data_IF_416048146563
#
_entry.id   IF_416048146563
#
_cell.length_a   1.000
_cell.length_b   1.000
_cell.length_c   1.000
_cell.angle_alpha   90.00
_cell.angle_beta   90.00
_cell.angle_gamma   90.00
#
_symmetry.space_group_name_H-M   'P 1'
#
loop_
_entity.id
_entity.type
_entity.pdbx_description
1 polymer ?
#
# COMPACT_ATOMS: atom_id res chain seq x y z
N UNK A 1 -28.80 17.18 -9.61
CA UNK A 1 -27.28 17.78 -9.65
C UNK A 1 -26.92 17.47 -8.45
N UNK A 2 -25.99 16.55 -8.66
CA UNK A 2 -24.55 15.85 -7.17
C UNK A 2 -23.87 17.12 -7.31
N UNK A 3 -23.67 17.71 -6.02
CA UNK A 3 -22.57 18.74 -5.44
C UNK A 3 -21.09 17.82 -6.17
N UNK A 4 -19.97 18.24 -6.96
CA UNK A 4 -18.87 17.91 -7.12
C UNK A 4 -18.46 17.67 -5.91
N UNK A 5 -18.43 18.42 -4.65
CA UNK A 5 -17.97 17.49 -3.60
C UNK A 5 -18.14 16.49 -2.97
N UNK A 6 -19.25 15.85 -3.26
CA UNK A 6 -20.13 14.64 -2.59
C UNK A 6 -19.68 13.73 -3.95
N UNK A 7 -19.13 13.18 -5.25
CA UNK A 7 -18.45 13.18 -6.08
C UNK A 7 -17.11 12.70 -5.46
N UNK A 8 -16.21 13.77 -5.49
CA UNK A 8 -15.26 13.57 -4.69
C UNK A 8 -15.08 12.74 -3.60
N UNK A 9 -15.70 13.32 -2.17
CA UNK A 9 -15.91 11.69 -1.72
C UNK A 9 -15.83 10.90 -1.84
N UNK A 10 -16.58 10.64 -2.62
CA UNK A 10 -17.03 9.06 -3.19
C UNK A 10 -15.80 8.72 -4.27
N UNK A 11 -15.55 9.17 -4.52
CA UNK A 11 -13.84 8.29 -5.20
C UNK A 11 -13.06 8.37 -4.27
N UNK A 12 -12.96 9.36 -3.27
CA UNK A 12 -11.55 8.74 -2.18
C UNK A 12 -12.02 7.88 -1.06
N UNK A 13 -13.31 7.19 -1.33
CA UNK A 13 -14.15 6.43 -0.17
C UNK A 13 -13.93 5.04 -0.84
N UNK A 14 -13.49 4.67 -1.96
CA UNK A 14 -13.75 3.10 -2.38
C UNK A 14 -12.74 2.66 -1.65
N UNK A 15 -13.39 1.41 -0.80
CA UNK A 15 -13.14 0.45 -0.58
C UNK A 15 -11.83 -0.48 -1.54
N UNK A 16 -11.16 -0.43 -1.10
CA UNK A 16 -10.22 -1.35 -2.69
C UNK A 16 -10.26 -2.77 -2.62
N UNK A 17 -11.02 -3.69 -1.91
CA UNK A 17 -11.86 -4.58 -2.16
C UNK A 17 -12.97 -5.00 -2.12
N UNK A 18 -13.50 -6.05 -2.66
CA UNK A 18 -15.10 -6.48 -3.13
C UNK A 18 -15.22 -7.42 -1.68
N UNK A 19 -16.29 -6.62 -1.02
CA UNK A 19 -17.05 -7.22 0.38
C UNK A 19 -16.55 -6.81 1.67
N UNK A 20 -15.34 -6.01 1.37
CA UNK A 20 -15.04 -4.88 2.70
C UNK A 20 -15.68 -3.46 2.89
N UNK A 21 -15.26 -3.08 3.87
CA UNK A 21 -16.37 -1.91 4.60
C UNK A 21 -15.23 -0.74 5.32
N UNK A 22 -15.56 0.59 5.10
CA UNK A 22 -13.98 1.50 5.67
C UNK A 22 -13.79 1.07 6.70
N UNK A 23 -14.80 0.80 8.14
CA UNK A 23 -14.47 0.65 9.23
C UNK A 23 -13.18 -0.64 9.47
N UNK A 24 -12.81 -1.23 8.21
CA UNK A 24 -12.23 -2.06 8.13
C UNK A 24 -10.41 -1.56 8.10
N UNK A 25 -10.56 -0.97 7.47
CA UNK A 25 -9.59 -0.03 6.99
C UNK A 25 -8.52 0.76 8.37
N UNK A 26 -7.23 0.21 8.31
CA UNK A 26 -6.53 1.05 9.12
C UNK A 26 -5.31 1.39 8.21
N UNK A 27 -4.29 1.97 9.70
CA UNK A 27 -3.33 2.74 9.21
C UNK A 27 -2.05 1.87 9.07
N UNK A 28 -1.13 2.52 8.13
CA UNK A 28 -0.05 1.49 8.06
C UNK A 28 1.20 1.35 9.35
N UNK A 29 1.01 2.28 10.87
CA UNK A 29 1.49 2.98 11.67
C UNK A 29 1.05 1.49 12.16
N UNK A 30 -0.20 0.74 12.21
CA UNK A 30 -0.74 -0.14 13.06
C UNK A 30 0.17 -1.81 13.30
N UNK A 31 0.86 -1.65 12.03
CA UNK A 31 1.32 -3.15 11.89
C UNK A 31 2.51 -3.17 11.24
N UNK A 32 3.30 -1.65 11.54
CA UNK A 32 4.59 -1.72 11.79
C UNK A 32 5.67 -2.31 12.82
N UNK A 33 6.51 -3.31 12.21
CA UNK A 33 7.49 -3.71 13.53
C UNK A 33 8.73 -2.48 13.52
N UNK A 34 8.42 -1.97 14.63
CA UNK A 34 10.09 -0.72 14.78
C UNK A 34 11.32 -1.68 15.02
N UNK A 35 12.19 -0.90 14.97
CA UNK A 35 13.94 -2.26 15.03
C UNK A 35 13.92 -2.17 16.86
N UNK A 36 14.18 -3.63 16.69
CA UNK A 36 14.03 -4.24 18.01
C UNK A 36 12.90 -4.72 18.89
N UNK A 37 11.67 -4.91 17.96
CA UNK A 37 10.74 -4.86 18.54
C UNK A 37 10.81 -6.77 18.12
N UNK A 38 9.84 -7.69 18.75
CA UNK A 38 9.43 -9.11 18.19
C UNK A 38 8.61 -9.46 16.77
N UNK A 39 9.19 -9.43 15.70
CA UNK A 39 8.65 -9.54 14.59
C UNK A 39 7.26 -10.61 14.44
N UNK A 40 7.29 -11.39 15.41
CA UNK A 40 6.26 -12.42 15.74
C UNK A 40 4.79 -11.87 16.31
N UNK A 41 4.89 -10.74 16.50
CA UNK A 41 3.88 -10.04 17.09
C UNK A 41 3.26 -9.12 16.01
N UNK A 42 4.16 -9.05 15.23
CA UNK A 42 3.28 -7.90 13.94
C UNK A 42 3.48 -8.77 12.86
N UNK A 43 2.98 -10.01 12.69
CA UNK A 43 3.16 -10.98 11.54
C UNK A 43 1.14 -10.04 11.06
N UNK A 44 1.19 -10.13 9.59
CA UNK A 44 0.56 -9.95 8.74
C UNK A 44 -0.06 -11.62 8.06
N UNK A 45 -1.11 -11.71 7.89
CA UNK A 45 -1.39 -12.76 6.32
C UNK A 45 -2.01 -11.74 5.34
N UNK A 46 -1.02 -11.58 4.38
CA UNK A 46 -1.40 -10.69 2.89
C UNK A 46 -2.38 -11.87 2.12
N UNK A 47 -3.64 -11.31 2.12
CA UNK A 47 -5.00 -12.45 1.82
C UNK A 47 -4.84 -11.68 -0.15
N UNK A 48 -4.54 -10.86 0.14
CA UNK A 48 -4.95 -10.11 -1.25
C UNK A 48 -4.15 -8.63 -1.70
N UNK A 49 -3.56 -7.87 -2.67
CA UNK A 49 -3.10 -6.71 -2.73
C UNK A 49 -3.48 -6.11 -3.99
N UNK A 50 -3.29 -4.59 -3.94
CA UNK A 50 -3.32 -3.74 -5.47
C UNK A 50 -1.99 -2.62 -5.62
N UNK A 51 -2.09 -2.48 -6.62
CA UNK A 51 -1.21 -1.16 -6.85
C UNK A 51 -1.70 -0.31 -8.09
N UNK A 52 -2.77 0.69 -7.59
CA UNK A 52 -3.55 1.33 -8.11
C UNK A 52 -2.67 2.77 -8.46
N UNK A 53 -3.59 3.66 -9.09
CA UNK A 53 -3.03 5.93 -8.88
C UNK A 53 -3.61 5.73 -7.48
N UNK A 54 -2.78 6.65 -7.26
CA UNK A 54 -3.48 7.13 -5.89
C UNK A 54 -4.24 8.14 -6.42
N UNK A 55 -5.69 8.69 -5.92
CA UNK A 55 -6.60 9.76 -5.52
C UNK A 55 -6.14 10.99 -5.11
N UNK A 56 -4.95 10.89 -4.34
CA UNK A 56 -5.06 11.74 -3.38
C UNK A 56 -3.20 12.44 -3.67
N UNK A 57 -2.60 11.53 -3.60
CA UNK A 57 -1.59 12.16 -4.01
C UNK A 57 -0.78 12.32 -5.20
N UNK A 58 -0.27 13.18 -5.81
CA UNK A 58 0.18 13.40 -7.45
C UNK A 58 1.94 14.04 -6.99
N UNK A 59 2.50 14.09 -8.30
CA UNK A 59 3.67 14.30 -8.99
C UNK A 59 3.64 15.07 -9.87
N UNK A 60 4.72 16.01 -9.85
CA UNK A 60 5.04 17.24 -11.67
C UNK A 60 5.72 15.92 -12.23
N UNK A 61 5.45 15.53 -13.01
CA UNK A 61 6.21 14.81 -14.07
C UNK A 61 7.07 15.98 -15.15
N UNK A 62 7.81 15.55 -15.51
CA UNK A 62 8.41 16.13 -16.94
C UNK A 62 8.11 15.41 -18.20
N UNK A 63 7.19 15.51 -18.98
CA UNK A 63 7.01 14.49 -20.04
C UNK A 63 7.66 15.45 -21.85
N UNK A 64 8.01 14.45 -22.16
CA UNK A 64 8.51 15.08 -23.67
C UNK A 64 7.28 14.89 -24.39
N UNK A 65 6.82 16.14 -24.85
CA UNK A 65 5.32 16.20 -26.03
C UNK A 65 5.65 16.59 -27.15
N UNK A 66 5.68 15.90 -28.38
CA UNK A 66 6.01 16.26 -29.52
C UNK A 66 4.80 17.28 -30.22
N UNK A 67 4.93 18.44 -30.01
CA UNK A 67 3.93 19.62 -30.80
C UNK A 67 3.62 18.80 -32.48
N UNK A 68 2.57 19.78 -32.36
CA UNK A 68 1.96 19.44 -33.68
C UNK A 68 2.91 19.89 -35.72
N UNK A 69 3.88 20.59 -34.57
CA UNK A 69 4.83 21.20 -36.09
C UNK A 69 6.07 20.25 -35.46
N UNK A 70 6.11 19.19 -35.13
CA UNK A 70 7.51 17.87 -35.01
C UNK A 70 8.45 18.52 -34.07
N UNK A 71 8.27 19.91 -33.40
CA UNK A 71 8.99 20.19 -32.21
C UNK A 71 8.84 19.46 -31.23
N UNK A 72 9.55 18.87 -29.75
CA UNK A 72 9.84 18.06 -28.96
C UNK A 72 9.46 19.07 -27.76
N UNK A 73 8.95 19.41 -26.31
CA UNK A 73 9.24 20.08 -25.89
C UNK A 73 9.02 19.19 -24.21
N UNK A 74 9.53 19.88 -23.13
CA UNK A 74 9.48 19.27 -22.07
C UNK A 74 8.53 20.45 -21.46
N UNK A 75 7.08 19.34 -21.16
CA UNK A 75 6.04 19.87 -20.57
C UNK A 75 5.72 19.32 -18.92
N UNK A 76 5.76 20.55 -18.25
CA UNK A 76 5.36 19.73 -16.35
C UNK A 76 3.92 19.02 -16.48
N UNK A 77 3.94 17.56 -16.66
CA UNK A 77 2.49 17.17 -16.25
C UNK A 77 2.21 16.92 -14.82
N UNK A 78 1.12 16.84 -14.33
CA UNK A 78 0.75 16.50 -12.88
C UNK A 78 0.01 15.02 -13.01
N UNK A 79 0.52 14.27 -12.48
CA UNK A 79 0.40 12.61 -12.52
C UNK A 79 -0.06 11.98 -11.18
N UNK A 80 -0.80 11.19 -10.95
CA UNK A 80 -0.92 10.42 -9.75
C UNK A 80 0.00 9.50 -9.16
N UNK A 81 0.78 9.64 -7.98
CA UNK A 81 1.08 8.58 -7.41
C UNK A 81 0.87 7.70 -7.38
N UNK A 82 1.85 6.18 -7.71
CA UNK A 82 1.47 4.85 -7.45
C UNK A 82 1.02 4.53 -5.70
N UNK A 83 0.64 4.07 -5.48
CA UNK A 83 -0.36 3.43 -4.48
C UNK A 83 -0.57 1.87 -4.37
N UNK A 84 -0.01 1.23 -2.97
CA UNK A 84 -0.07 -0.01 -2.75
C UNK A 84 -1.50 -0.17 -1.58
N UNK A 85 -2.55 -0.70 -2.01
CA UNK A 85 -3.58 -1.01 -0.93
C UNK A 85 -3.56 -2.77 -0.85
N UNK A 86 -3.38 -3.00 0.65
CA UNK A 86 -3.23 -4.43 1.01
C UNK A 86 -4.49 -4.97 1.66
N UNK A 87 -5.08 -6.29 1.59
CA UNK A 87 -6.21 -6.94 2.36
C UNK A 87 -5.26 -7.89 3.26
N UNK A 88 -5.45 -8.01 4.21
CA UNK A 88 -4.28 -8.74 5.31
C UNK A 88 -5.59 -9.33 6.89
N UNK A 89 -4.94 -10.25 7.60
CA UNK A 89 -5.59 -10.48 8.83
C UNK A 89 -3.76 -10.58 9.73
N UNK A 90 -4.65 -9.71 10.83
CA UNK A 90 -3.09 -9.93 11.75
C UNK A 90 -3.31 -11.52 12.98
N UNK A 91 -1.56 -11.32 13.24
CA UNK A 91 -1.75 -12.93 13.90
C UNK A 91 -2.40 -12.01 15.28
N UNK A 92 -3.10 -13.33 15.77
CA UNK A 92 -3.52 -13.52 17.09
C UNK A 92 -2.97 -14.29 18.33
N UNK A 93 -2.35 -15.22 17.70
CA UNK A 93 -1.14 -16.16 18.89
C UNK A 93 -0.60 -16.82 17.75
N UNK A 94 -0.08 -17.89 18.32
CA UNK A 94 0.78 -19.20 18.29
C UNK A 94 0.61 -20.09 18.95
N UNK A 95 -0.14 -21.11 18.35
CA UNK A 95 -0.71 -22.38 18.99
C UNK A 95 0.77 -23.41 17.88
N UNK A 96 1.43 -23.42 19.27
CA UNK A 96 3.20 -24.11 18.84
C UNK A 96 3.79 -23.62 17.91
N UNK A 97 3.87 -24.13 17.05
CA UNK A 97 4.65 -23.54 15.65
C UNK A 97 3.74 -23.44 14.15
N UNK A 98 2.00 -23.18 14.68
CA UNK A 98 1.36 -23.00 13.96
C UNK A 98 1.00 -21.21 14.05
N UNK A 99 0.69 -20.17 13.08
CA UNK A 99 0.16 -18.89 13.12
C UNK A 99 -1.60 -19.10 13.56
N UNK A 100 -2.03 -18.65 14.56
CA UNK A 100 -3.34 -18.54 14.34
C UNK A 100 -3.79 -16.91 14.09
N UNK A 101 -5.00 -16.76 13.17
CA UNK A 101 -5.04 -15.58 12.79
C UNK A 101 -6.28 -15.02 12.96
N UNK A 102 -6.42 -13.33 13.53
CA UNK A 102 -7.78 -12.72 13.67
C UNK A 102 -8.59 -13.42 12.56
N UNK A 103 -10.31 -13.41 12.47
CA UNK A 103 -10.67 -13.59 11.59
C UNK A 103 -11.19 -12.37 11.28
N UNK A 104 -11.40 -11.59 11.60
CA UNK A 104 -11.39 -9.85 11.39
C UNK A 104 -10.57 -9.81 10.06
N UNK A 105 -10.57 -9.43 9.16
CA UNK A 105 -9.91 -8.81 7.64
C UNK A 105 -9.40 -7.13 7.77
N UNK A 106 -8.49 -6.86 7.42
CA UNK A 106 -8.17 -5.37 7.39
C UNK A 106 -7.52 -5.18 6.04
N UNK A 107 -8.07 -4.04 5.97
CA UNK A 107 -7.04 -2.97 4.69
C UNK A 107 -6.06 -2.00 4.76
N UNK A 108 -5.29 -1.30 4.10
CA UNK A 108 -4.63 0.02 4.21
C UNK A 108 -4.29 0.19 2.88
N UNK A 109 -3.81 1.35 2.86
CA UNK A 109 -2.94 2.10 2.14
C UNK A 109 -1.77 2.77 2.16
N UNK A 110 -0.98 2.24 0.90
CA UNK A 110 0.82 2.89 1.38
C UNK A 110 1.54 3.69 0.12
N UNK A 111 1.73 4.54 0.08
CA UNK A 111 2.51 5.41 -0.52
C UNK A 111 4.02 4.86 -1.07
N UNK A 112 4.12 3.89 -0.09
CA UNK A 112 5.71 3.47 0.44
C UNK A 112 6.59 3.02 -1.31
N UNK A 113 7.06 3.74 -1.73
CA UNK A 113 7.84 2.96 -3.00
C UNK A 113 8.71 1.93 -2.57
N UNK A 114 9.48 1.56 -1.74
CA UNK A 114 9.40 0.24 -1.93
C UNK A 114 8.51 -0.69 -1.41
N UNK A 115 7.63 -0.65 -0.63
CA UNK A 115 6.81 -1.27 -0.44
C UNK A 115 5.68 -1.89 -1.65
N UNK A 116 6.07 -0.86 -2.37
CA UNK A 116 5.29 -0.93 -3.74
C UNK A 116 5.65 -1.61 -4.85
N UNK A 117 7.47 -1.52 -4.35
CA UNK A 117 8.02 -2.64 -5.43
C UNK A 117 8.51 -3.87 -5.10
N UNK A 118 8.47 -4.07 -3.73
CA UNK A 118 8.67 -5.68 -3.27
C UNK A 118 6.95 -6.13 -3.96
N UNK A 119 5.92 -5.87 -3.58
CA UNK A 119 4.90 -5.92 -4.02
C UNK A 119 4.82 -5.88 -5.79
N UNK A 120 5.25 -5.54 -6.37
CA UNK A 120 5.16 -5.95 -8.01
C UNK A 120 5.90 -6.70 -8.46
N UNK A 121 7.05 -6.78 -7.85
CA UNK A 121 8.60 -7.86 -8.32
C UNK A 121 8.41 -9.06 -7.33
N UNK A 122 8.33 -9.06 -5.83
CA UNK A 122 8.32 -10.26 -5.04
C UNK A 122 7.37 -10.81 -4.97
N UNK A 123 5.86 -10.34 -5.13
CA UNK A 123 4.61 -11.19 -4.47
C UNK A 123 4.18 -11.85 -5.80
N UNK A 124 4.44 -13.62 -5.75
CA UNK A 124 3.39 -14.13 -6.60
C UNK A 124 1.82 -13.65 -5.94
N UNK A 125 0.73 -14.11 -7.10
CA UNK A 125 -0.46 -13.99 -6.36
C UNK A 125 -0.84 -15.44 -6.36
N UNK A 126 0.03 -16.30 -6.94
CA UNK A 126 0.06 -17.74 -6.49
C UNK A 126 -0.19 -18.60 -5.14
N UNK A 127 0.94 -17.72 -4.59
CA UNK A 127 1.11 -18.17 -3.12
C UNK A 127 0.31 -17.24 -2.12
N UNK A 128 -0.44 -16.51 -2.27
CA UNK A 128 -1.25 -15.83 -1.67
C UNK A 128 -2.58 -16.73 -1.21
N UNK A 129 -2.70 -17.10 -0.11
CA UNK A 129 -2.33 -16.56 1.63
C UNK A 129 -0.66 -16.27 1.86
N UNK A 130 -0.05 -15.40 2.27
CA UNK A 130 1.36 -15.61 2.93
C UNK A 130 1.69 -15.03 3.95
N UNK A 131 2.30 -14.98 4.93
CA UNK A 131 2.77 -14.64 5.91
C UNK A 131 4.10 -13.50 5.61
N UNK A 132 4.04 -12.30 6.50
CA UNK A 132 4.77 -11.66 6.47
C UNK A 132 4.68 -10.30 7.34
N UNK A 133 5.85 -9.51 7.78
CA UNK A 133 5.98 -8.29 8.56
C UNK A 133 6.04 -6.94 7.56
N UNK A 134 6.14 -6.54 8.59
CA UNK A 134 6.66 -4.42 7.21
C UNK A 134 7.40 -4.21 8.58
N UNK A 135 8.53 -4.21 8.18
CA UNK A 135 9.68 -3.97 9.47
C UNK A 135 9.87 -2.47 9.32
N UNK A 136 10.43 -1.43 10.06
CA UNK A 136 10.54 0.01 10.14
C UNK A 136 12.48 -0.60 9.98
N UNK A 137 12.90 0.11 8.99
CA UNK A 137 14.35 0.10 9.46
C UNK A 137 15.51 1.47 8.64
N UNK A 138 16.40 1.52 9.51
CA UNK A 138 17.42 2.68 8.54
C UNK A 138 18.45 2.60 7.97
N UNK A 139 18.04 3.51 6.73
CA UNK A 139 19.47 3.51 5.63
C UNK A 139 20.97 4.16 6.56
N UNK A 140 21.63 3.64 5.57
CA UNK A 140 23.08 4.33 5.85
C UNK A 140 22.90 6.00 6.40
N UNK A 141 22.26 6.56 6.03
CA UNK A 141 22.20 8.00 6.70
C UNK A 141 20.82 7.93 7.09
N UNK A 142 20.64 7.22 7.91
CA UNK A 142 19.85 7.34 8.96
C UNK A 142 18.29 7.81 8.70
N UNK A 143 17.90 7.37 7.52
CA UNK A 143 16.98 7.54 6.95
C UNK A 143 15.86 6.58 7.39
N UNK A 144 14.33 6.53 8.07
CA UNK A 144 13.26 5.52 7.86
C UNK A 144 12.92 5.51 6.77
N UNK A 145 12.73 4.33 6.52
CA UNK A 145 12.11 3.15 5.14
C UNK A 145 11.36 2.34 5.58
N UNK A 146 10.17 1.42 5.08
CA UNK A 146 9.56 0.39 5.46
C UNK A 146 9.71 -0.59 4.66
N UNK A 147 9.93 -1.88 4.96
CA UNK A 147 9.94 -2.78 4.28
C UNK A 147 9.15 -4.11 4.14
N UNK A 148 8.85 -5.13 3.67
CA UNK A 148 8.30 -6.25 3.73
C UNK A 148 9.59 -7.31 4.10
N UNK A 149 9.85 -8.27 5.02
CA UNK A 149 10.25 -8.79 5.54
C UNK A 149 9.90 -10.26 5.98
#
# INVERSE_FOLDING_TARGET
MERFGKLVKARKSRVPFEGMQKSQQQSIEDIICHEGQDENKFLIQVIDYKVDDSVIEKEVVQVEETAADGSTHLVSKEMPKKRLSLRYRIIDHFEGESEVWQTVEHYLYTGSKILIDQALNDFCRDELPFSTVVAELHNKFKKKFYKFT
#
